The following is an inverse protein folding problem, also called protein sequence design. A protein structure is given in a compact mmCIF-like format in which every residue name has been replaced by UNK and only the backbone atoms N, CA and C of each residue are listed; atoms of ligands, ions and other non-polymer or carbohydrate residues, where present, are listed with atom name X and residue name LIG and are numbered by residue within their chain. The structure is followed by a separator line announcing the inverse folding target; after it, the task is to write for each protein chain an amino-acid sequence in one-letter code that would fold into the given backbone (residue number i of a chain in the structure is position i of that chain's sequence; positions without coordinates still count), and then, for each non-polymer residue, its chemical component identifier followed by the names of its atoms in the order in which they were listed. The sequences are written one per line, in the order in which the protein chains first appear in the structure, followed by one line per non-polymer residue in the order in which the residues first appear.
data_IF_172414138335
#
_entry.id   IF_172414138335
#
_cell.length_a   1.000
_cell.length_b   1.000
_cell.length_c   1.000
_cell.angle_alpha   90.00
_cell.angle_beta   90.00
_cell.angle_gamma   90.00
#
_symmetry.space_group_name_H-M   'P 1'
#
loop_
_entity.id
_entity.type
_entity.pdbx_description
1 polymer ?
#
# COMPACT_ATOMS: atom_id res chain seq x y z
N UNK A 1 2.18 -1.63 15.02
CA UNK A 1 2.27 -2.95 14.54
C UNK A 1 1.48 -3.89 15.27
N UNK A 2 1.00 -4.57 14.59
CA UNK A 2 0.62 -6.06 15.40
C UNK A 2 2.01 -7.33 15.54
N UNK A 3 2.07 -8.23 16.15
CA UNK A 3 2.79 -9.03 16.49
C UNK A 3 2.99 -10.38 16.01
N UNK A 4 3.91 -10.96 14.95
CA UNK A 4 3.79 -12.54 14.45
C UNK A 4 3.66 -12.18 12.79
N UNK A 5 4.43 -11.23 12.44
CA UNK A 5 4.30 -10.83 11.14
C UNK A 5 5.71 -11.35 10.69
N UNK A 6 5.77 -11.91 9.17
CA UNK A 6 6.87 -12.61 8.23
C UNK A 6 8.03 -11.16 8.37
N UNK A 7 9.03 -11.30 8.72
CA UNK A 7 10.33 -10.38 8.51
C UNK A 7 10.72 -10.26 6.80
N UNK A 8 11.21 -9.29 6.94
CA UNK A 8 11.83 -8.81 5.43
C UNK A 8 13.43 -9.94 4.90
N UNK A 9 13.65 -9.54 4.24
CA UNK A 9 15.42 -9.99 3.66
C UNK A 9 16.12 -10.25 4.64
N UNK A 10 15.97 -9.08 5.48
CA UNK A 10 16.99 -8.96 6.60
C UNK A 10 16.90 -9.68 8.07
N UNK A 11 15.74 -10.98 7.84
CA UNK A 11 15.44 -11.48 9.47
C UNK A 11 14.45 -10.71 10.18
N UNK A 12 14.38 -9.45 10.09
CA UNK A 12 14.12 -8.65 11.63
C UNK A 12 12.64 -8.60 11.48
N UNK A 13 11.83 -9.16 12.39
CA UNK A 13 10.26 -9.25 13.08
C UNK A 13 10.17 -7.17 13.85
N UNK A 14 9.21 -7.20 14.43
CA UNK A 14 8.70 -6.43 14.75
C UNK A 14 9.24 -6.60 16.19
N UNK A 15 9.41 -7.59 16.81
CA UNK A 15 9.62 -7.99 18.04
C UNK A 15 10.85 -7.78 18.48
N UNK A 16 12.02 -7.99 17.96
CA UNK A 16 13.50 -6.83 17.31
C UNK A 16 13.84 -5.73 18.17
N UNK A 17 12.11 -5.10 17.37
CA UNK A 17 12.09 -3.81 17.66
C UNK A 17 11.34 -3.11 18.43
N UNK A 18 10.81 -3.87 19.05
CA UNK A 18 9.56 -3.54 20.20
C UNK A 18 10.51 -3.75 21.66
N UNK A 19 11.51 -4.93 21.61
CA UNK A 19 12.48 -4.92 22.82
C UNK A 19 13.93 -4.85 22.84
N UNK A 20 13.98 -4.12 21.43
CA UNK A 20 14.99 -2.93 21.29
C UNK A 20 15.96 -1.94 22.45
N UNK A 21 16.99 -1.77 22.82
CA UNK A 21 17.13 -0.71 24.08
C UNK A 21 16.40 1.03 23.31
N UNK A 22 16.80 1.75 24.56
CA UNK A 22 16.16 3.02 24.91
C UNK A 22 16.67 4.03 23.50
N UNK A 23 17.31 3.50 22.61
CA UNK A 23 17.88 4.07 21.80
C UNK A 23 17.96 4.38 20.07
N UNK A 24 16.92 3.03 20.69
CA UNK A 24 17.14 2.54 18.62
C UNK A 24 15.69 3.65 18.29
N UNK A 25 14.60 4.25 18.92
CA UNK A 25 13.88 4.93 18.50
C UNK A 25 14.67 6.27 18.15
N UNK A 26 15.37 6.84 18.66
CA UNK A 26 16.46 7.78 18.29
C UNK A 26 17.21 7.45 17.15
N UNK A 27 18.02 6.63 17.04
CA UNK A 27 18.86 6.53 15.53
C UNK A 27 17.49 6.46 14.39
N UNK A 28 16.47 6.07 14.86
CA UNK A 28 15.33 5.33 13.59
C UNK A 28 14.73 6.73 13.74
N UNK A 29 14.96 7.85 13.71
CA UNK A 29 14.27 9.21 13.74
C UNK A 29 15.21 10.13 13.02
N UNK A 30 16.91 9.78 13.16
CA UNK A 30 17.88 10.59 12.50
C UNK A 30 18.06 9.85 11.27
N UNK A 31 17.84 8.57 11.26
CA UNK A 31 17.79 7.94 9.97
C UNK A 31 16.61 8.57 9.25
N UNK A 32 15.24 8.58 9.73
CA UNK A 32 13.89 9.04 8.77
C UNK A 32 14.49 9.83 7.99
N UNK A 33 14.58 10.87 9.27
CA UNK A 33 14.67 12.70 9.00
C UNK A 33 16.16 12.61 7.43
N UNK A 34 17.25 12.03 8.00
CA UNK A 34 18.10 11.88 6.87
C UNK A 34 17.90 11.39 5.27
N UNK A 35 16.78 10.33 5.33
CA UNK A 35 16.16 9.58 4.12
C UNK A 35 15.43 11.31 3.83
N UNK A 36 14.44 11.24 4.26
CA UNK A 36 13.53 12.30 3.74
C UNK A 36 14.47 13.52 3.65
N UNK A 37 15.19 14.24 4.26
CA UNK A 37 16.15 15.71 3.66
C UNK A 37 16.79 15.42 2.31
N UNK A 38 17.18 14.32 2.39
CA UNK A 38 18.52 13.59 1.30
C UNK A 38 17.40 13.20 0.19
N UNK A 39 15.99 13.15 -0.21
CA UNK A 39 15.66 12.33 -0.73
C UNK A 39 16.20 11.07 -1.01
N UNK A 40 16.34 9.99 -0.17
CA UNK A 40 17.24 9.10 -0.50
C UNK A 40 17.10 7.77 0.58
N UNK A 41 17.09 6.94 0.37
CA UNK A 41 16.89 5.71 1.05
C UNK A 41 18.24 4.39 0.97
N UNK A 42 18.46 3.64 1.90
CA UNK A 42 19.34 3.10 2.23
C UNK A 42 19.09 1.69 1.11
N UNK A 43 19.58 0.83 0.49
CA UNK A 43 19.58 -0.44 -0.32
C UNK A 43 18.79 -1.00 0.03
N UNK A 44 19.27 -1.81 1.06
CA UNK A 44 18.62 -2.82 2.53
C UNK A 44 17.53 -2.30 2.82
N UNK A 45 17.06 -1.35 2.66
CA UNK A 45 15.44 -0.34 3.20
C UNK A 45 14.70 -0.88 2.11
N UNK A 46 14.97 -0.32 0.44
CA UNK A 46 14.36 -0.60 -0.62
C UNK A 46 14.32 -1.62 -0.93
N UNK A 47 15.33 -3.17 -0.77
CA UNK A 47 14.97 -4.27 -1.55
C UNK A 47 13.68 -4.84 -1.00
N UNK A 48 12.82 -5.65 -1.40
CA UNK A 48 11.80 -6.31 -1.07
C UNK A 48 11.58 -7.70 -1.85
N UNK A 49 10.98 -8.69 -0.74
CA UNK A 49 10.62 -9.97 -1.18
C UNK A 49 9.56 -10.57 -1.65
N UNK A 50 8.67 -10.73 -3.18
CA UNK A 50 7.50 -10.88 -3.21
C UNK A 50 7.00 -12.07 -3.23
N UNK A 51 6.23 -12.65 -2.19
CA UNK A 51 5.96 -14.13 -2.10
C UNK A 51 4.18 -14.28 -2.61
N UNK A 52 4.53 -15.36 -3.51
CA UNK A 52 3.06 -15.36 -4.74
C UNK A 52 1.64 -16.29 -3.32
N UNK A 53 0.84 -15.58 -2.90
CA UNK A 53 -0.36 -16.78 -1.93
C UNK A 53 -1.22 -16.70 -2.90
N UNK A 54 -1.85 -18.65 -2.82
CA UNK A 54 -3.05 -18.63 -3.11
C UNK A 54 -4.41 -17.83 -3.27
N UNK A 55 -4.89 -17.71 -4.19
CA UNK A 55 -6.23 -17.09 -3.93
C UNK A 55 -7.33 -18.21 -3.16
N UNK A 56 -7.51 -18.95 -4.11
CA UNK A 56 -8.01 -20.28 -4.28
C UNK A 56 -8.01 -21.77 -4.15
N UNK A 57 -7.42 -22.12 -3.15
CA UNK A 57 -6.87 -23.84 -2.76
C UNK A 57 -7.54 -24.64 -3.73
N UNK A 58 -9.08 -24.71 -4.11
CA UNK A 58 -9.68 -25.65 -4.45
C UNK A 58 -9.37 -25.26 -6.30
N UNK A 59 -8.91 -24.03 -6.36
CA UNK A 59 -9.38 -23.81 -7.88
C UNK A 59 -7.91 -24.24 -8.71
N UNK A 60 -7.39 -24.15 -9.74
CA UNK A 60 -6.24 -24.36 -10.59
C UNK A 60 -5.06 -23.82 -9.77
N UNK A 61 -3.74 -24.66 -9.77
CA UNK A 61 -2.71 -24.33 -9.01
C UNK A 61 -1.88 -23.53 -10.04
N UNK A 62 -2.24 -24.09 -12.00
CA UNK A 62 -1.50 -23.91 -12.72
C UNK A 62 -1.70 -22.34 -12.87
N UNK A 63 -2.89 -21.91 -12.52
CA UNK A 63 -3.34 -20.39 -13.03
C UNK A 63 -2.39 -19.30 -12.34
N UNK A 64 -1.59 -18.80 -12.78
CA UNK A 64 -1.12 -17.45 -12.13
C UNK A 64 -1.83 -16.71 -11.68
N UNK A 65 -3.00 -16.53 -12.29
CA UNK A 65 -4.09 -15.24 -11.56
C UNK A 65 -5.10 -15.61 -10.43
N UNK A 66 -4.31 -16.78 -10.22
CA UNK A 66 -5.04 -17.96 -8.86
C UNK A 66 -3.49 -16.97 -7.77
N UNK A 67 -2.77 -16.39 -7.85
CA UNK A 67 -1.86 -16.18 -7.05
C UNK A 67 -2.09 -14.21 -6.38
N UNK A 68 -1.44 -14.03 -5.22
CA UNK A 68 -1.51 -12.86 -4.83
C UNK A 68 -0.32 -12.64 -4.54
N UNK A 69 0.68 -11.45 -5.66
CA UNK A 69 2.21 -11.14 -5.19
C UNK A 69 2.16 -10.47 -3.97
N UNK A 70 2.63 -10.48 -2.53
CA UNK A 70 2.46 -9.70 -1.37
C UNK A 70 4.46 -9.48 -1.31
N UNK A 71 4.04 -8.39 -1.20
CA UNK A 71 5.55 -7.48 -0.84
C UNK A 71 6.37 -7.76 0.00
N UNK A 72 7.24 -8.20 0.55
CA UNK A 72 7.68 -8.40 2.51
C UNK A 72 8.54 -7.34 2.07
N UNK A 73 8.56 -6.06 2.75
CA UNK A 73 9.54 -5.69 3.18
C UNK A 73 10.46 -5.69 4.69
N UNK A 74 11.46 -5.16 4.72
CA UNK A 74 12.01 -5.33 6.01
C UNK A 74 11.23 -4.18 6.93
N UNK A 75 11.68 -4.60 8.20
CA UNK A 75 10.70 -4.19 9.25
C UNK A 75 11.14 -2.63 9.34
N UNK A 76 12.40 -2.22 9.38
CA UNK A 76 12.21 -0.67 9.38
C UNK A 76 11.64 -0.11 8.40
N UNK A 77 11.68 -0.50 6.94
CA UNK A 77 11.12 0.36 5.95
C UNK A 77 9.72 0.21 6.27
N UNK A 78 8.93 -1.02 6.71
CA UNK A 78 7.43 -0.68 7.05
C UNK A 78 7.29 0.41 8.30
N UNK A 79 7.88 0.25 9.32
CA UNK A 79 8.26 1.81 10.00
C UNK A 79 8.12 2.98 9.34
N UNK A 80 9.02 3.07 8.48
CA UNK A 80 9.32 4.16 7.74
C UNK A 80 8.09 4.74 7.21
N UNK A 81 7.45 3.64 6.17
CA UNK A 81 6.74 3.54 5.41
C UNK A 81 4.99 4.50 6.24
N UNK A 82 4.70 3.47 7.86
CA UNK A 82 3.92 3.97 8.70
C UNK A 82 4.06 5.79 9.16
N UNK A 83 5.14 6.03 9.44
CA UNK A 83 5.75 7.51 9.05
C UNK A 83 5.16 8.52 8.20
N UNK A 84 5.62 7.85 6.85
CA UNK A 84 4.71 8.59 5.62
C UNK A 84 3.34 8.44 5.46
N UNK A 85 2.69 7.56 5.58
CA UNK A 85 1.21 7.52 5.82
C UNK A 85 1.08 8.30 7.07
N UNK A 86 1.07 8.69 7.79
CA UNK A 86 0.52 9.56 8.98
C UNK A 86 0.89 11.14 8.32
N UNK A 87 1.97 11.21 7.67
CA UNK A 87 2.41 12.69 6.62
C UNK A 87 1.13 12.64 5.91
N UNK A 88 1.02 11.49 5.07
CA UNK A 88 -0.05 11.63 3.83
C UNK A 88 -1.21 11.50 3.85
N UNK A 89 -1.99 10.97 5.38
CA UNK A 89 -3.53 11.40 5.57
C UNK A 89 -3.24 12.46 6.40
N UNK A 90 -2.60 13.25 6.20
CA UNK A 90 -2.62 14.65 6.31
C UNK A 90 -3.50 15.93 5.28
N UNK A 91 -2.72 15.24 4.52
CA UNK A 91 -3.04 15.79 3.07
C UNK A 91 -3.75 15.31 2.05
N UNK A 92 -4.06 13.85 2.06
CA UNK A 92 -5.23 12.53 1.68
C UNK A 92 -6.30 12.76 2.06
N UNK A 93 -7.59 13.56 1.67
CA UNK A 93 -8.74 13.90 1.81
C UNK A 93 -9.44 12.81 1.07
N UNK A 94 -9.87 11.14 1.33
CA UNK A 94 -10.54 10.34 0.18
C UNK A 94 -11.91 10.95 0.17
N UNK A 95 -12.54 11.22 -1.01
CA UNK A 95 -14.19 11.33 -1.38
C UNK A 95 -14.95 10.60 -0.59
N UNK A 96 -16.18 11.64 0.12
CA UNK A 96 -17.04 11.09 0.71
C UNK A 96 -17.82 10.02 1.02
N UNK A 97 -18.03 9.70 -0.60
CA UNK A 97 -18.33 8.32 -0.93
C UNK A 97 -17.45 7.10 -1.48
N UNK A 98 -16.04 7.44 -0.56
CA UNK A 98 -15.19 6.51 -0.80
C UNK A 98 -15.12 5.36 0.89
N UNK A 99 -15.97 4.62 0.58
CA UNK A 99 -15.90 3.59 2.15
C UNK A 99 -14.53 2.69 2.05
N UNK A 100 -13.77 2.48 1.52
CA UNK A 100 -12.68 1.28 1.27
C UNK A 100 -11.37 2.18 1.46
N UNK A 101 -10.69 1.55 2.65
CA UNK A 101 -9.13 2.05 3.21
C UNK A 101 -9.74 3.93 4.38
N UNK A 102 -10.79 3.73 4.45
CA UNK A 102 -10.87 5.16 5.28
C UNK A 102 -11.23 4.63 6.63
N UNK A 103 -10.58 5.21 7.33
CA UNK A 103 -11.09 4.92 9.36
C UNK A 103 -12.29 5.98 9.31
N UNK A 104 -13.16 4.10 10.25
CA UNK A 104 -14.33 4.82 10.42
C UNK A 104 -15.42 4.24 9.72
N UNK A 105 -15.59 4.03 8.53
CA UNK A 105 -15.93 3.70 7.43
C UNK A 105 -15.79 1.93 7.15
N UNK A 106 -16.81 0.86 7.06
CA UNK A 106 -16.80 -0.36 6.52
C UNK A 106 -17.49 -0.59 5.18
N UNK A 107 -17.73 -1.45 4.60
CA UNK A 107 -18.37 -2.34 3.60
C UNK A 107 -20.19 -2.24 4.18
N UNK A 108 -20.33 -2.39 5.35
CA UNK A 108 -21.57 -2.57 5.86
C UNK A 108 -22.18 -0.83 5.78
N UNK A 109 -21.47 0.10 5.97
CA UNK A 109 -21.95 1.61 5.46
C UNK A 109 -22.24 1.87 3.89
N UNK A 110 -21.03 1.04 3.10
CA UNK A 110 -21.86 0.84 1.49
C UNK A 110 -22.74 0.49 1.40
N UNK A 111 -22.90 -0.58 2.14
CA UNK A 111 -24.28 -1.57 1.73
C UNK A 111 -25.34 -1.04 2.14
N UNK A 112 -25.49 -0.08 3.47
CA UNK A 112 -26.50 0.25 4.17
C UNK A 112 -26.73 2.27 3.05
N UNK A 113 -25.78 2.35 2.57
CA UNK A 113 -25.69 3.42 1.69
C UNK A 113 -26.72 3.35 0.22
N UNK A 114 -26.50 2.42 -0.04
CA UNK A 114 -26.64 1.89 -1.25
C UNK A 114 -28.06 1.31 -1.04
N UNK A 115 -28.50 0.44 0.03
CA UNK A 115 -30.04 -0.05 0.39
C UNK A 115 -30.72 0.75 0.71
N UNK A 116 -30.55 2.40 0.78
CA UNK A 116 -31.42 3.21 1.34
C UNK A 116 -31.85 3.82 0.14
N UNK A 117 -30.20 4.18 -0.91
CA UNK A 117 -30.44 4.71 -2.04
C UNK A 117 -31.70 3.84 -2.94
N UNK A 118 -31.65 2.84 -2.76
CA UNK A 118 -32.76 1.79 -3.44
C UNK A 118 -34.01 2.16 -2.94
N UNK A 119 -33.64 1.77 -1.91
CA UNK A 119 -35.37 1.88 -1.21
C UNK A 119 -36.26 3.49 -1.52
N UNK A 120 -35.29 4.35 -1.17
CA UNK A 120 -35.88 5.57 -1.41
C UNK A 120 -36.37 6.03 -2.63
N UNK A 121 -35.64 5.56 -3.91
CA UNK A 121 -36.63 5.58 -5.58
C UNK A 121 -37.45 4.63 -5.70
N UNK A 122 -37.60 3.69 -5.06
CA UNK A 122 -38.07 2.45 -5.39
C UNK A 122 -39.54 2.69 -4.39
N UNK A 123 -39.29 3.24 -3.31
CA UNK A 123 -40.86 3.75 -2.49
C UNK A 123 -41.46 4.89 -3.43
N UNK A 124 -41.09 5.79 -4.37
CA UNK A 124 -41.55 6.70 -5.17
C UNK A 124 -41.53 6.21 -6.48
N UNK A 125 -42.00 4.75 -6.78
CA UNK A 125 -42.21 3.92 -8.02
C UNK A 125 -41.55 4.61 -8.86
N UNK A 126 -40.17 4.97 -9.11
CA UNK A 126 -39.09 5.23 -9.96
C UNK A 126 -38.25 4.15 -10.02
N UNK A 127 -38.00 3.37 -11.42
CA UNK A 127 -37.22 2.91 -11.75
C UNK A 127 -35.93 2.77 -10.98
N UNK A 128 -34.74 1.82 -10.71
CA UNK A 128 -33.65 2.02 -10.11
C UNK A 128 -32.56 1.04 -11.00
N UNK A 129 -31.55 1.42 -11.60
CA UNK A 129 -30.41 0.92 -12.15
C UNK A 129 -29.46 0.90 -11.60
N UNK A 130 -28.68 -0.36 -11.64
CA UNK A 130 -27.50 -0.47 -11.00
C UNK A 130 -26.28 -1.00 -11.90
N UNK A 131 -25.36 -0.35 -11.61
CA UNK A 131 -23.95 -0.80 -12.60
C UNK A 131 -22.92 -0.80 -11.47
N UNK A 132 -22.10 -2.18 -11.35
CA UNK A 132 -21.32 -2.64 -10.63
C UNK A 132 -19.97 -2.39 -11.58
N UNK A 133 -18.91 -1.91 -11.02
CA UNK A 133 -17.58 -1.66 -11.85
C UNK A 133 -16.42 -2.36 -11.07
N UNK A 134 -15.58 -3.18 -11.58
CA UNK A 134 -14.59 -3.55 -11.19
C UNK A 134 -13.49 -3.50 -11.74
N UNK A 135 -12.11 -3.17 -11.17
CA UNK A 135 -10.48 -2.77 -11.60
C UNK A 135 -9.85 -4.16 -11.43
N UNK A 136 -9.51 -4.77 -12.19
CA UNK A 136 -8.91 -5.57 -12.66
C UNK A 136 -7.25 -5.08 -12.90
N UNK A 137 -6.51 -5.99 -11.31
CA UNK A 137 -5.34 -5.52 -11.24
C UNK A 137 -5.22 -4.14 -10.61
N UNK A 138 -6.39 -3.66 -9.86
CA UNK A 138 -6.42 -2.38 -9.15
C UNK A 138 -4.91 -2.10 -8.79
N UNK A 139 -4.38 -2.36 -7.70
CA UNK A 139 -3.15 -2.05 -7.37
C UNK A 139 -1.82 -1.82 -8.32
N UNK A 140 -1.83 -2.88 -8.79
CA UNK A 140 -0.74 -3.45 -10.00
C UNK A 140 -0.70 -2.28 -11.13
N UNK A 141 -1.86 -1.61 -11.87
CA UNK A 141 -1.67 -1.08 -12.75
C UNK A 141 -1.69 0.41 -12.36
N UNK A 142 -1.49 1.05 -11.33
CA UNK A 142 -1.32 2.11 -10.86
C UNK A 142 0.24 3.09 -11.73
N UNK A 143 -0.38 3.64 -12.29
CA UNK A 143 1.26 4.68 -13.70
C UNK A 143 1.40 5.71 -12.26
N UNK A 144 3.17 5.60 -11.95
CA UNK A 144 4.06 6.25 -11.30
C UNK A 144 3.29 8.09 -11.50
N UNK A 145 3.83 8.45 -12.98
CA UNK A 145 3.69 9.44 -13.58
C UNK A 145 2.07 10.40 -13.10
N UNK A 146 1.29 9.27 -13.10
CA UNK A 146 -0.15 10.44 -12.73
C UNK A 146 -0.49 10.20 -11.24
N UNK A 147 0.40 9.20 -10.44
CA UNK A 147 0.36 9.35 -9.30
C UNK A 147 1.43 10.66 -8.89
N UNK A 148 2.28 10.66 -8.95
CA UNK A 148 3.63 11.82 -8.83
C UNK A 148 2.51 13.49 -9.05
N UNK A 149 1.80 13.38 -10.12
CA UNK A 149 1.10 14.50 -11.00
C UNK A 149 -0.30 14.83 -9.59
N UNK A 150 -0.55 13.58 -9.48
CA UNK A 150 -1.75 13.95 -8.23
C UNK A 150 -1.49 14.48 -7.10
N UNK A 151 -0.21 13.48 -6.99
CA UNK A 151 0.31 14.30 -5.14
C UNK A 151 1.02 15.85 -4.78
N UNK A 152 1.18 16.42 -6.51
CA UNK A 152 2.22 17.79 -6.68
C UNK A 152 0.73 18.54 -6.55
N UNK A 153 -0.65 18.09 -7.05
CA UNK A 153 -1.64 18.83 -7.04
C UNK A 153 -2.27 19.37 -5.81
N UNK A 154 -2.15 18.16 -4.85
CA UNK A 154 -2.70 18.40 -2.98
C UNK A 154 -1.23 18.86 -2.16
N UNK A 155 -0.22 19.64 -3.09
CA UNK A 155 0.69 20.54 -2.14
C UNK A 155 1.50 19.85 -0.95
N UNK A 156 1.48 18.28 -1.41
CA UNK A 156 2.68 17.97 -0.24
C UNK A 156 3.29 18.51 -0.42
N UNK A 157 4.40 18.36 0.96
CA UNK A 157 5.68 18.79 0.82
C UNK A 157 6.72 18.19 -0.15
N UNK A 158 7.28 18.85 -0.56
CA UNK A 158 8.60 18.20 -2.01
C UNK A 158 9.11 17.24 -1.54
N UNK A 159 9.80 17.31 -0.68
CA UNK A 159 10.88 15.97 0.11
C UNK A 159 10.05 14.90 0.42
N UNK A 160 8.91 15.29 0.93
CA UNK A 160 7.35 13.64 0.82
C UNK A 160 7.37 12.78 -0.32
N UNK A 161 6.76 13.97 -1.50
CA UNK A 161 6.85 13.56 -2.97
C UNK A 161 8.15 13.35 -3.52
N UNK A 162 9.14 13.38 -3.35
CA UNK A 162 10.62 12.99 -4.12
C UNK A 162 10.77 11.93 -2.84
N UNK A 163 11.13 11.56 -1.59
CA UNK A 163 11.54 10.58 -1.32
C UNK A 163 10.37 9.02 -1.70
N UNK A 164 9.61 9.40 -1.78
CA UNK A 164 8.21 8.22 -2.73
C UNK A 164 8.84 7.79 -4.06
N UNK A 165 8.81 8.95 -4.29
CA UNK A 165 9.30 8.74 -6.13
C UNK A 165 10.72 7.93 -6.02
N UNK A 166 11.50 8.26 -5.36
CA UNK A 166 13.31 7.76 -5.24
C UNK A 166 12.98 6.37 -4.74
N UNK A 167 11.88 5.93 -3.89
CA UNK A 167 11.65 4.69 -2.97
C UNK A 167 10.88 4.08 -4.38
N UNK A 168 9.59 4.05 -4.93
CA UNK A 168 9.53 3.77 -6.13
C UNK A 168 10.21 3.07 -7.36
N UNK A 169 10.99 4.36 -7.66
CA UNK A 169 11.83 3.84 -8.95
C UNK A 169 13.14 2.94 -8.82
N UNK A 170 13.61 3.04 -7.50
CA UNK A 170 14.57 2.51 -6.87
C UNK A 170 14.53 1.40 -6.61
N UNK A 171 13.47 0.52 -6.11
CA UNK A 171 12.96 -0.63 -5.85
C UNK A 171 13.09 -1.76 -6.78
N UNK A 172 13.97 -2.40 -5.81
CA UNK A 172 13.85 -4.01 -6.55
C UNK A 172 13.51 -4.97 -5.72
N UNK A 173 12.80 -5.94 -6.36
CA UNK A 173 12.33 -7.03 -6.38
C UNK A 173 12.86 -8.21 -6.70
N UNK A 174 12.68 -9.62 -5.75
CA UNK A 174 12.98 -10.79 -5.93
C UNK A 174 11.58 -11.32 -5.82
N UNK A 175 11.59 -12.91 -6.84
CA UNK A 175 10.70 -13.78 -5.91
C UNK A 175 10.46 -14.33 -5.41
N UNK A 176 10.55 -14.92 -3.89
CA UNK A 176 10.47 -15.90 -3.52
C UNK A 176 9.62 -17.00 -4.25
N UNK A 177 9.84 -18.21 -3.98
CA UNK A 177 8.69 -19.76 -4.70
C UNK A 177 9.50 -20.84 -3.86
N UNK A 178 9.05 -21.20 -2.99
CA UNK A 178 9.68 -22.71 -2.57
C UNK A 178 10.77 -23.11 -1.87
N UNK A 179 11.47 -21.35 -1.27
CA UNK A 179 12.94 -20.78 -0.74
C UNK A 179 13.58 -20.86 -1.80
N UNK A 180 13.49 -20.43 -3.11
CA UNK A 180 14.20 -20.21 -4.05
C UNK A 180 13.81 -18.81 -4.66
N UNK A 181 14.93 -17.86 -5.01
CA UNK A 181 14.57 -16.55 -5.46
C UNK A 181 14.95 -16.28 -6.82
N UNK A 182 14.09 -15.41 -7.06
CA UNK A 182 14.07 -14.87 -8.54
C UNK A 182 15.33 -14.40 -8.82
N UNK A 183 16.16 -13.93 -10.23
CA UNK A 183 16.56 -13.16 -10.46
C UNK A 183 16.10 -11.32 -9.76
N UNK A 184 16.25 -10.24 -9.54
CA UNK A 184 15.97 -9.59 -9.38
C UNK A 184 15.79 -8.52 -10.42
N UNK A 185 13.80 -7.78 -10.12
CA UNK A 185 14.01 -6.97 -11.54
C UNK A 185 13.25 -5.61 -10.63
N UNK A 186 12.68 -4.81 -11.52
CA UNK A 186 12.18 -3.13 -11.06
C UNK A 186 10.79 -3.45 -11.32
N UNK A 187 10.09 -2.47 -10.88
CA UNK A 187 8.28 -2.44 -11.26
C UNK A 187 8.32 -0.82 -11.67
N UNK A 188 7.47 -0.82 -13.02
CA UNK A 188 7.36 0.04 -13.61
C UNK A 188 6.30 0.97 -13.67
N UNK A 189 5.07 0.13 -12.70
CA UNK A 189 4.07 0.50 -12.05
C UNK A 189 3.33 -0.43 -11.08
N UNK A 190 2.68 0.83 -10.85
CA UNK A 190 1.51 -0.52 -9.69
C UNK A 190 2.01 -0.32 -8.41
N UNK A 191 1.13 -0.24 -6.72
CA UNK A 191 1.23 -0.11 -5.86
C UNK A 191 2.01 -1.30 -4.57
N UNK A 192 2.66 -1.15 -3.50
CA UNK A 192 3.36 -2.35 -2.79
C UNK A 192 2.49 -2.92 -2.52
N UNK A 193 1.42 -4.19 -2.62
CA UNK A 193 0.52 -5.00 -2.21
C UNK A 193 1.14 -5.20 -0.38
N UNK A 194 0.46 -4.48 0.53
CA UNK A 194 1.30 -5.15 1.76
C UNK A 194 1.84 -3.93 2.44
N UNK A 195 2.04 -2.29 1.79
CA UNK A 195 2.56 -1.28 1.65
C UNK A 195 1.47 -0.50 2.97
N UNK A 196 1.66 -0.07 4.15
CA UNK A 196 0.62 0.89 4.58
C UNK A 196 0.57 2.22 3.90
N UNK A 197 1.54 2.92 3.02
CA UNK A 197 0.82 3.81 2.18
C UNK A 197 0.08 3.52 0.89
N UNK A 198 0.16 2.30 0.39
CA UNK A 198 -0.47 2.01 -0.50
C UNK A 198 -1.97 1.87 -0.51
N UNK A 199 -2.31 1.83 0.44
CA UNK A 199 -4.13 2.30 0.82
C UNK A 199 -4.66 3.84 0.18
N UNK A 200 -3.66 4.82 0.84
CA UNK A 200 -3.63 5.78 0.82
C UNK A 200 -3.35 6.30 -1.04
N UNK A 201 -2.44 6.23 -0.93
CA UNK A 201 -1.88 6.28 -2.49
C UNK A 201 -3.32 6.09 -4.04
N UNK A 202 -3.79 4.58 -3.09
CA UNK A 202 -5.02 4.47 -4.28
C UNK A 202 -6.03 5.05 -4.19
N UNK A 203 -6.50 5.34 -2.71
CA UNK A 203 -7.76 6.54 -2.49
C UNK A 203 -7.58 7.79 -3.45
N UNK A 204 -6.10 8.32 -3.15
CA UNK A 204 -5.66 9.24 -4.20
C UNK A 204 -5.84 9.31 -5.64
N UNK A 205 -5.26 8.29 -6.02
CA UNK A 205 -5.20 7.56 -7.20
C UNK A 205 -6.68 7.59 -8.17
N UNK A 206 -7.77 7.29 -7.55
CA UNK A 206 -8.95 7.00 -7.77
C UNK A 206 -10.22 7.89 -7.70
N UNK A 207 -9.58 8.97 -6.78
CA UNK A 207 -10.42 10.44 -6.48
C UNK A 207 -9.67 11.39 -7.87
#
# INVERSE_FOLDING_TARGET
MVRGKSPGHDGLSIEHLKFAGLHLPRVLFLLFNACIAHSFMPRDMISSIVVPIVKNRTGDLADIHNYRPISLATIISKVFDGVLNTQLSKYIKPHDNQFGFKPGLSTDGAILSLKHTINYYVKRKTPVFACFLDLSRAFDLVSYDLLWKKLEKIHLPQDTINILKYWYQSQVNSVRWEGVLSDPYRMECGLRQGGMTSPILFNLYVN
#
